data_IF_895850251706
#
_entry.id   IF_895850251706
#
_cell.length_a   1.000
_cell.length_b   1.000
_cell.length_c   1.000
_cell.angle_alpha   90.00
_cell.angle_beta   90.00
_cell.angle_gamma   90.00
#
_symmetry.space_group_name_H-M   'P 1'
#
loop_
_entity.id
_entity.type
_entity.pdbx_description
1 polymer ?
#
# COMPACT_ATOMS: atom_id res chain seq x y z
N UNK A 1 13.83 0.67 -5.77
CA UNK A 1 13.56 0.78 -7.58
C UNK A 1 13.40 -0.45 -8.20
N UNK A 2 12.32 -0.37 -8.92
CA UNK A 2 12.13 -0.75 -10.41
C UNK A 2 12.90 -1.28 -11.24
N UNK A 3 13.22 -1.62 -11.89
CA UNK A 3 14.22 -1.61 -13.65
C UNK A 3 13.26 -0.59 -14.40
N UNK A 4 13.71 -0.03 -15.20
CA UNK A 4 13.44 0.58 -16.52
C UNK A 4 12.00 -0.78 -17.25
N UNK A 5 12.88 -2.15 -17.43
CA UNK A 5 12.16 -2.85 -17.97
C UNK A 5 10.87 -3.57 -17.37
N UNK A 6 10.37 -3.44 -16.08
CA UNK A 6 8.83 -4.04 -15.30
C UNK A 6 8.18 -3.10 -15.66
N UNK A 7 8.41 -1.61 -15.72
CA UNK A 7 7.34 -0.81 -16.06
C UNK A 7 6.53 -0.63 -17.06
N UNK A 8 7.28 -1.65 -18.29
CA UNK A 8 6.65 -2.02 -19.37
C UNK A 8 5.41 -3.36 -19.26
N UNK A 9 5.62 -4.04 -18.75
CA UNK A 9 4.56 -5.34 -18.70
C UNK A 9 3.68 -4.73 -18.02
N UNK A 10 1.96 -5.20 -18.34
CA UNK A 10 0.82 -4.75 -17.87
C UNK A 10 0.57 -5.68 -16.85
N UNK A 11 0.25 -5.07 -15.57
CA UNK A 11 0.46 -6.34 -14.58
C UNK A 11 -0.64 -7.41 -14.34
N UNK A 12 -0.42 -7.81 -13.68
CA UNK A 12 -1.01 -8.99 -13.84
C UNK A 12 -1.83 -9.42 -12.64
N UNK A 13 -1.28 -8.87 -10.90
CA UNK A 13 -1.93 -8.86 -9.72
C UNK A 13 -1.27 -7.61 -9.15
N UNK A 14 -2.17 -7.20 -8.26
CA UNK A 14 -2.36 -5.79 -7.97
C UNK A 14 -0.80 -5.71 -7.20
N UNK A 15 -0.28 -6.90 -6.88
CA UNK A 15 1.03 -6.47 -6.25
C UNK A 15 1.74 -5.85 -7.37
N UNK A 16 1.88 -6.65 -8.01
CA UNK A 16 2.95 -6.27 -9.56
C UNK A 16 2.65 -4.77 -10.23
N UNK A 17 1.53 -3.56 -9.52
CA UNK A 17 1.35 -2.37 -9.08
C UNK A 17 2.32 -1.49 -8.38
N UNK A 18 3.40 -1.01 -9.04
CA UNK A 18 4.04 -0.30 -7.94
C UNK A 18 3.51 1.11 -7.26
N UNK A 19 3.96 0.89 -5.89
CA UNK A 19 3.47 1.77 -5.08
C UNK A 19 3.48 1.30 -3.45
N UNK A 20 3.21 2.27 -2.62
CA UNK A 20 2.98 2.21 -1.24
C UNK A 20 1.85 1.41 -0.60
N UNK A 21 1.33 0.55 -0.60
CA UNK A 21 0.13 0.26 -0.19
C UNK A 21 -0.21 -1.40 0.19
N UNK A 22 0.11 -0.86 1.84
CA UNK A 22 0.56 -2.47 3.11
C UNK A 22 -0.81 -3.02 2.82
N UNK A 23 -0.33 -4.38 3.63
CA UNK A 23 -1.92 -4.79 3.64
C UNK A 23 -2.81 -4.45 4.66
N UNK A 24 -2.43 -4.23 5.60
CA UNK A 24 -3.23 -3.47 6.62
C UNK A 24 -4.34 -2.18 5.91
N UNK A 25 -3.81 -1.26 5.18
CA UNK A 25 -4.26 -0.33 4.64
C UNK A 25 -5.14 -0.80 3.42
N UNK A 26 -4.90 -1.83 2.91
CA UNK A 26 -5.43 -2.70 2.06
C UNK A 26 -7.16 -3.51 2.76
N UNK A 27 -6.59 -3.75 4.18
CA UNK A 27 -8.08 -4.30 4.61
C UNK A 27 -8.78 -3.40 5.31
N UNK A 28 -8.33 -2.11 5.75
CA UNK A 28 -9.03 -1.04 6.35
C UNK A 28 -9.59 -0.57 4.78
N UNK A 29 -9.39 -0.10 3.93
CA UNK A 29 -9.73 0.54 3.02
C UNK A 29 -10.67 -0.21 2.51
N UNK A 30 -10.93 -1.85 2.48
CA UNK A 30 -11.99 -2.52 1.80
C UNK A 30 -12.99 -2.54 3.29
N UNK A 31 -12.28 -2.65 4.20
CA UNK A 31 -13.31 -2.45 5.49
C UNK A 31 -14.44 -1.28 5.63
N UNK A 32 -13.95 -0.09 5.49
CA UNK A 32 -14.42 1.07 5.57
C UNK A 32 -15.51 1.12 4.17
N UNK A 33 -14.93 0.92 3.20
CA UNK A 33 -15.72 1.16 1.72
C UNK A 33 -16.69 0.17 1.87
N UNK A 34 -16.65 -1.34 2.52
CA UNK A 34 -17.62 -2.14 2.19
C UNK A 34 -18.86 -1.88 3.52
N UNK A 35 -18.26 -1.35 4.59
CA UNK A 35 -19.03 -0.96 5.41
C UNK A 35 -20.48 0.19 5.11
N UNK A 36 -19.63 0.85 4.51
CA UNK A 36 -20.17 1.95 4.03
C UNK A 36 -21.17 1.54 2.46
N UNK A 37 -21.14 0.79 1.99
CA UNK A 37 -21.44 -0.14 1.28
C UNK A 37 -22.98 -0.83 1.59
N UNK A 38 -22.47 -1.61 2.76
CA UNK A 38 -23.47 -2.78 3.52
C UNK A 38 -24.68 -1.42 3.91
N UNK A 39 -24.18 -0.30 4.58
CA UNK A 39 -25.19 0.86 5.61
C UNK A 39 -25.76 1.34 4.52
N UNK A 40 -25.67 1.14 3.14
CA UNK A 40 -26.39 2.06 2.27
C UNK A 40 -25.85 3.76 2.01
N UNK A 41 -25.18 3.78 2.66
CA UNK A 41 -24.04 5.37 2.25
C UNK A 41 -24.09 4.93 0.80
N UNK A 42 -23.94 6.15 0.26
CA UNK A 42 -23.99 6.54 -1.30
C UNK A 42 -23.32 8.41 -1.28
N UNK A 43 -22.34 7.92 -2.60
CA UNK A 43 -21.23 9.50 -2.51
C UNK A 43 -19.97 8.90 -3.23
N UNK A 44 -19.33 10.04 -4.09
CA UNK A 44 -18.44 9.92 -5.03
C UNK A 44 -17.05 9.26 -3.93
N UNK A 45 -15.80 9.26 -4.49
CA UNK A 45 -14.56 8.26 -4.54
C UNK A 45 -13.66 9.32 -5.08
N UNK A 46 -12.70 9.94 -4.03
CA UNK A 46 -11.65 10.86 -3.99
C UNK A 46 -10.37 10.07 -3.86
N UNK A 47 -9.34 10.27 -4.86
CA UNK A 47 -7.90 9.97 -4.49
C UNK A 47 -6.90 11.44 -4.50
N UNK A 48 -5.97 11.59 -4.10
CA UNK A 48 -5.84 12.86 -4.11
C UNK A 48 -4.21 12.22 -4.13
N UNK A 49 -3.14 12.15 -5.44
CA UNK A 49 -2.02 11.54 -5.09
C UNK A 49 -2.17 9.86 -5.60
N UNK A 50 -2.06 9.33 -6.72
CA UNK A 50 -2.10 8.21 -6.91
C UNK A 50 -1.07 7.27 -7.68
N UNK A 51 -0.08 8.15 -7.83
CA UNK A 51 1.24 7.04 -8.43
C UNK A 51 0.97 6.61 -9.68
N UNK A 52 1.38 4.95 -9.29
CA UNK A 52 1.05 4.45 -10.56
C UNK A 52 -0.01 3.40 -10.54
N UNK A 53 -1.30 3.58 -9.67
CA UNK A 53 -2.61 3.40 -9.45
C UNK A 53 -2.43 2.71 -8.56
N UNK A 54 -1.73 1.78 -7.16
CA UNK A 54 -2.32 0.93 -6.64
C UNK A 54 -3.46 0.91 -5.72
N UNK A 55 -3.37 1.86 -4.86
CA UNK A 55 -4.37 2.53 -4.60
C UNK A 55 -5.62 2.41 -4.92
N UNK A 56 -5.39 3.80 -5.98
CA UNK A 56 -6.76 3.76 -7.18
C UNK A 56 -7.19 2.59 -7.73
N UNK A 57 -6.27 1.23 -8.00
CA UNK A 57 -7.19 0.24 -8.48
C UNK A 57 -7.71 -0.56 -7.71
N UNK A 58 -7.45 0.17 -6.39
CA UNK A 58 -8.16 -0.91 -5.22
C UNK A 58 -9.55 -0.31 -4.91
N UNK A 59 -9.60 1.10 -4.55
CA UNK A 59 -10.80 2.18 -4.36
C UNK A 59 -11.84 2.18 -5.53
N UNK A 60 -10.93 1.92 -6.75
CA UNK A 60 -12.01 1.99 -8.10
C UNK A 60 -13.64 0.67 -7.81
N UNK A 61 -12.84 -0.72 -6.80
CA UNK A 61 -13.94 -1.44 -7.43
C UNK A 61 -14.71 -1.28 -6.35
N UNK A 62 -14.87 -0.53 -5.30
CA UNK A 62 -16.16 0.14 -4.57
C UNK A 62 -17.21 1.41 -5.51
N UNK A 63 -16.34 1.48 -6.82
CA UNK A 63 -17.47 2.53 -7.19
C UNK A 63 -18.63 2.19 -7.88
N UNK A 64 -19.70 2.38 -7.01
CA UNK A 64 -20.96 2.09 -7.83
C UNK A 64 -21.57 2.43 -9.38
N UNK A 65 -22.27 1.86 -9.64
CA UNK A 65 -22.59 3.02 -11.31
C UNK A 65 -22.91 4.24 -11.00
N UNK A 66 -24.00 4.50 -9.93
CA UNK A 66 -24.35 6.06 -9.70
C UNK A 66 -23.53 7.24 -9.24
N UNK A 67 -21.88 6.57 -8.42
CA UNK A 67 -21.15 7.09 -7.98
C UNK A 67 -19.87 7.94 -8.79
N UNK A 68 -19.36 8.86 -8.63
CA UNK A 68 -18.19 9.14 -9.78
C UNK A 68 -16.96 8.80 -8.87
N UNK A 69 -15.94 8.56 -9.20
CA UNK A 69 -14.30 8.11 -8.89
C UNK A 69 -13.86 8.97 -9.81
N UNK A 70 -13.01 10.37 -9.05
CA UNK A 70 -11.78 11.20 -9.55
C UNK A 70 -10.83 10.85 -8.88
N UNK A 71 -9.37 10.59 -9.56
CA UNK A 71 -8.42 10.88 -9.26
C UNK A 71 -7.68 12.15 -9.31
N UNK A 72 -6.84 12.65 -8.62
CA UNK A 72 -6.02 14.11 -8.64
C UNK A 72 -4.63 13.44 -8.90
N UNK A 73 -3.84 14.06 -9.90
CA UNK A 73 -2.25 13.89 -9.46
C UNK A 73 -1.52 14.77 -10.61
N UNK A 74 0.15 14.94 -10.10
CA UNK A 74 0.78 15.98 -11.40
C UNK A 74 1.17 15.07 -12.49
N UNK A 75 1.48 13.62 -12.11
CA UNK A 75 1.99 12.61 -13.05
C UNK A 75 2.97 13.03 -13.45
N UNK A 76 3.92 13.19 -15.01
CA UNK A 76 4.67 14.27 -15.64
C UNK A 76 4.91 15.44 -15.60
N UNK A 77 3.67 16.03 -14.67
CA UNK A 77 3.58 17.73 -14.64
C UNK A 77 4.69 18.00 -13.46
N UNK A 78 5.10 19.19 -14.08
CA UNK A 78 5.31 20.25 -13.19
C UNK A 78 4.91 20.52 -11.39
N UNK A 79 5.84 20.29 -10.62
CA UNK A 79 5.17 20.02 -9.27
C UNK A 79 5.60 21.78 -9.00
N UNK A 80 4.52 22.70 -8.23
CA UNK A 80 4.49 24.08 -7.92
C UNK A 80 5.83 24.55 -7.35
N UNK A 81 6.20 23.77 -5.85
CA UNK A 81 6.95 24.19 -5.68
C UNK A 81 8.52 23.28 -5.68
N UNK A 82 10.08 23.46 -5.33
CA UNK A 82 11.37 23.09 -5.36
C UNK A 82 11.52 21.95 -4.58
N UNK A 83 10.47 21.51 -3.58
CA UNK A 83 10.63 20.49 -2.80
C UNK A 83 10.23 19.41 -3.06
N UNK A 84 8.57 19.85 -3.63
CA UNK A 84 8.11 18.93 -4.29
C UNK A 84 8.77 18.23 -5.48
N UNK A 85 9.10 19.15 -6.38
CA UNK A 85 9.92 19.07 -7.45
C UNK A 85 11.50 18.09 -7.13
N UNK A 86 12.41 18.46 -6.34
CA UNK A 86 12.95 17.27 -5.54
C UNK A 86 12.89 15.85 -5.46
N UNK A 87 11.54 15.56 -5.08
CA UNK A 87 11.01 14.70 -4.74
C UNK A 87 10.67 13.52 -5.76
N UNK A 88 9.77 14.46 -6.53
CA UNK A 88 9.01 13.95 -7.95
C UNK A 88 10.33 13.39 -8.79
N UNK A 89 11.53 13.95 -9.12
CA UNK A 89 12.68 13.68 -9.87
C UNK A 89 13.30 12.53 -8.98
N UNK A 90 13.16 12.25 -7.12
CA UNK A 90 14.25 11.31 -6.98
C UNK A 90 12.91 9.77 -6.87
N UNK A 91 11.96 10.03 -6.66
CA UNK A 91 10.91 9.39 -6.40
C UNK A 91 10.19 8.47 -7.45
N UNK A 92 9.19 9.56 -8.42
CA UNK A 92 8.64 9.06 -9.22
C UNK A 92 8.81 10.00 -10.63
N UNK A 93 10.35 9.37 -11.06
CA UNK A 93 11.08 9.57 -12.38
C UNK A 93 10.86 8.76 -13.52
N UNK A 94 9.61 7.47 -13.22
CA UNK A 94 9.31 6.79 -14.06
C UNK A 94 7.72 6.82 -14.64
N UNK A 95 6.87 7.87 -13.38
CA UNK A 95 5.56 8.33 -12.75
C UNK A 95 4.89 9.27 -14.45
N UNK A 96 4.16 8.31 -15.25
CA UNK A 96 3.23 8.91 -16.51
C UNK A 96 1.93 8.65 -16.38
N UNK A 97 0.99 9.99 -16.88
CA UNK A 97 -0.28 9.39 -16.68
C UNK A 97 -0.76 7.91 -17.25
N UNK A 98 -0.41 8.12 -18.48
CA UNK A 98 0.03 6.91 -19.34
C UNK A 98 -0.01 5.54 -18.86
N UNK A 99 1.33 5.67 -17.43
CA UNK A 99 1.60 4.40 -16.60
C UNK A 99 0.73 4.38 -15.88
N UNK A 100 0.14 5.58 -14.85
CA UNK A 100 -1.31 4.82 -13.93
C UNK A 100 -2.24 4.51 -14.91
N UNK A 101 -2.98 4.67 -15.78
CA UNK A 101 -4.18 5.02 -16.91
C UNK A 101 -3.89 3.37 -17.57
N UNK A 102 -3.19 2.65 -17.82
CA UNK A 102 -2.32 1.72 -18.54
C UNK A 102 -2.76 0.19 -17.12
N UNK A 103 -2.08 1.10 -15.94
CA UNK A 103 -2.34 -0.16 -14.96
C UNK A 103 -3.63 -0.23 -14.55
N UNK A 104 -4.73 1.08 -14.70
CA UNK A 104 -5.85 1.01 -14.08
C UNK A 104 -6.92 0.19 -14.73
N UNK A 105 -6.63 0.17 -16.19
CA UNK A 105 -7.47 -0.58 -16.99
C UNK A 105 -7.29 -1.38 -17.46
N UNK A 106 -6.10 -2.35 -16.59
CA UNK A 106 -5.80 -3.86 -16.72
C UNK A 106 -6.90 -4.18 -15.45
N UNK A 107 -7.45 -3.72 -14.81
CA UNK A 107 -8.42 -4.17 -13.81
C UNK A 107 -9.80 -3.14 -13.60
N UNK A 108 -9.84 -2.62 -14.64
CA UNK A 108 -11.04 -2.11 -14.86
C UNK A 108 -11.67 -2.06 -16.05
N UNK A 109 -12.85 -1.36 -16.40
CA UNK A 109 -13.51 -1.28 -18.06
C UNK A 109 -13.10 0.08 -18.40
N UNK A 110 -12.83 0.97 -17.53
CA UNK A 110 -13.20 2.33 -17.70
C UNK A 110 -12.36 3.32 -16.69
N UNK A 111 -11.58 4.04 -16.77
CA UNK A 111 -11.06 4.60 -16.25
C UNK A 111 -11.82 5.66 -15.04
N UNK A 112 -11.14 6.06 -13.97
CA UNK A 112 -11.89 7.22 -13.16
C UNK A 112 -11.68 8.56 -13.81
N UNK A 113 -12.94 10.01 -13.37
CA UNK A 113 -12.17 11.01 -13.72
C UNK A 113 -10.77 11.55 -13.30
N UNK A 114 -9.90 11.67 -14.34
CA UNK A 114 -8.24 11.81 -14.01
C UNK A 114 -8.28 13.54 -14.12
N UNK A 115 -8.41 14.08 -12.91
CA UNK A 115 -7.38 15.52 -13.01
C UNK A 115 -6.00 15.42 -12.87
N UNK A 116 -5.59 15.88 -13.57
CA UNK A 116 -4.02 16.45 -14.40
C UNK A 116 -3.34 17.58 -13.78
N UNK A 117 -2.62 17.73 -12.73
CA UNK A 117 -2.58 18.98 -11.89
C UNK A 117 -2.39 18.75 -10.83
N UNK A 118 -2.24 20.33 -9.71
CA UNK A 118 -1.63 20.31 -8.35
C UNK A 118 -3.00 19.92 -7.70
N UNK A 119 -2.96 19.54 -6.87
CA UNK A 119 -4.47 19.36 -5.77
C UNK A 119 -5.13 20.42 -5.27
N UNK A 120 -5.04 21.77 -5.90
CA UNK A 120 -5.44 22.79 -5.36
C UNK A 120 -6.77 22.96 -6.49
N UNK A 121 -6.56 22.30 -8.10
CA UNK A 121 -7.96 21.77 -8.56
C UNK A 121 -9.00 21.67 -7.98
N UNK A 122 -8.91 20.78 -6.92
CA UNK A 122 -9.89 19.51 -6.80
C UNK A 122 -11.08 19.99 -6.14
N UNK A 123 -10.72 21.19 -5.07
CA UNK A 123 -12.11 21.73 -4.97
C UNK A 123 -13.27 23.12 -5.56
N UNK A 124 -12.92 22.91 -6.61
CA UNK A 124 -13.40 23.88 -7.83
C UNK A 124 -13.73 22.52 -9.07
N UNK A 125 -13.18 20.98 -8.81
CA UNK A 125 -13.22 20.23 -9.99
C UNK A 125 -14.55 19.31 -9.20
N UNK A 126 -14.60 19.20 -8.15
CA UNK A 126 -15.17 18.17 -7.18
C UNK A 126 -16.56 18.85 -6.27
N UNK A 127 -17.79 18.34 -6.57
CA UNK A 127 -18.68 18.66 -5.82
C UNK A 127 -18.93 18.94 -4.20
N UNK A 128 -19.20 20.04 -3.37
CA UNK A 128 -18.89 20.05 -2.13
C UNK A 128 -19.79 18.98 -1.74
N UNK A 129 -19.41 18.39 -0.61
CA UNK A 129 -20.22 17.37 0.04
C UNK A 129 -20.78 16.01 -0.56
N UNK A 130 -19.92 15.73 -1.64
CA UNK A 130 -20.71 14.36 -2.72
C UNK A 130 -19.90 13.66 -2.10
N UNK A 131 -18.76 13.66 -1.59
CA UNK A 131 -17.37 12.46 -1.57
C UNK A 131 -17.99 11.50 0.12
N UNK A 132 -17.80 10.06 -0.13
CA UNK A 132 -17.90 9.55 0.87
C UNK A 132 -16.85 8.94 1.42
N UNK A 133 -15.93 9.03 0.59
CA UNK A 133 -14.24 8.50 1.04
C UNK A 133 -13.72 9.75 0.04
N UNK A 134 -12.46 9.96 0.76
CA UNK A 134 -11.61 10.79 0.72
C UNK A 134 -9.61 10.51 0.95
N UNK A 135 -9.20 9.94 -0.28
CA UNK A 135 -7.70 9.46 0.29
C UNK A 135 -7.06 10.86 -0.31
N UNK A 136 -5.95 11.10 0.58
CA UNK A 136 -5.28 11.93 0.59
C UNK A 136 -3.65 11.71 0.39
N UNK A 137 -2.86 11.58 -0.29
CA UNK A 137 -1.26 11.18 -0.35
C UNK A 137 -0.04 11.72 -1.65
N UNK A 138 -0.91 12.70 -1.61
CA UNK A 138 0.18 13.73 -2.62
C UNK A 138 1.85 14.37 -1.97
N UNK A 139 1.27 15.69 -1.53
CA UNK A 139 2.61 15.95 -1.19
C UNK A 139 2.79 15.90 0.41
N UNK A 140 4.05 16.00 0.49
CA UNK A 140 4.30 16.01 2.07
C UNK A 140 5.14 16.85 2.77
N UNK A 141 4.37 18.08 1.99
CA UNK A 141 4.64 19.62 2.14
C UNK A 141 3.40 20.04 3.38
N UNK A 142 3.21 20.75 4.30
CA UNK A 142 2.29 20.94 5.34
C UNK A 142 1.28 22.08 4.58
N UNK A 143 1.84 22.88 3.52
CA UNK A 143 0.89 23.92 3.09
C UNK A 143 -0.02 22.89 2.49
N UNK A 144 0.32 22.11 1.28
CA UNK A 144 -0.71 21.53 0.81
C UNK A 144 -1.63 20.39 1.21
N UNK A 145 -0.63 19.51 2.43
CA UNK A 145 -1.52 18.86 2.76
C UNK A 145 -2.37 19.46 3.61
N UNK A 146 -2.28 20.61 4.46
CA UNK A 146 -3.45 21.74 5.30
C UNK A 146 -4.53 22.15 4.17
N UNK A 147 -3.92 22.18 3.38
CA UNK A 147 -5.18 22.64 1.66
C UNK A 147 -6.02 21.54 1.85
N UNK A 148 -5.70 20.40 1.37
CA UNK A 148 -6.28 19.09 0.69
C UNK A 148 -7.31 18.35 1.67
N UNK A 149 -6.58 18.35 3.63
CA UNK A 149 -7.54 18.46 4.25
C UNK A 149 -8.63 19.16 4.86
N UNK A 150 -8.68 20.57 4.31
CA UNK A 150 -9.77 22.00 3.87
C UNK A 150 -10.63 21.11 2.70
N UNK A 151 -10.14 20.56 1.69
CA UNK A 151 -10.52 20.70 0.74
C UNK A 151 -11.64 18.90 1.06
N UNK A 152 -10.77 18.21 1.70
CA UNK A 152 -11.60 16.87 2.03
C UNK A 152 -12.90 17.22 2.71
N UNK A 153 -12.61 18.01 4.07
CA UNK A 153 -13.97 18.63 4.81
C UNK A 153 -14.76 19.02 4.24
N UNK A 154 -14.43 19.81 3.16
CA UNK A 154 -15.84 20.43 2.64
C UNK A 154 -16.54 19.39 1.20
N UNK A 155 -15.62 18.64 0.68
CA UNK A 155 -16.26 17.66 0.10
C UNK A 155 -16.90 16.49 0.11
N UNK A 156 -16.27 16.11 1.62
CA UNK A 156 -16.95 14.71 2.12
C UNK A 156 -18.50 15.07 2.53
N UNK A 157 -19.40 14.03 3.24
CA UNK A 157 -20.88 13.96 3.32
C UNK A 157 -20.53 13.71 4.49
N UNK A 158 -21.78 14.17 5.30
CA UNK A 158 -21.60 13.67 6.73
C UNK A 158 -21.56 12.28 7.21
N UNK A 159 -20.69 11.84 7.57
CA UNK A 159 -19.83 10.60 8.36
C UNK A 159 -19.10 9.92 7.04
N UNK A 160 -18.81 10.32 5.93
CA UNK A 160 -17.56 10.65 4.98
C UNK A 160 -16.42 10.31 5.79
N UNK A 161 -15.29 9.42 5.34
CA UNK A 161 -14.00 9.05 5.39
C UNK A 161 -13.02 9.77 5.37
N UNK A 162 -12.09 10.31 5.37
CA UNK A 162 -10.71 11.09 5.27
C UNK A 162 -9.72 10.15 5.20
N UNK A 163 -8.49 9.74 4.88
CA UNK A 163 -7.65 9.22 4.59
C UNK A 163 -6.44 9.85 4.80
N UNK A 164 -5.46 10.03 5.58
CA UNK A 164 -4.22 10.49 5.74
C UNK A 164 -3.22 10.19 4.98
N UNK A 165 -2.42 9.87 4.44
CA UNK A 165 -0.98 9.11 4.07
C UNK A 165 0.14 9.88 4.66
N UNK A 166 1.02 8.84 5.24
CA UNK A 166 2.53 9.14 5.86
C UNK A 166 2.38 10.15 6.73
N UNK A 167 1.06 10.19 7.79
CA UNK A 167 1.38 11.24 9.14
C UNK A 167 2.49 10.34 9.79
N UNK A 168 2.95 9.96 10.32
CA UNK A 168 4.07 9.18 10.74
C UNK A 168 5.61 8.84 10.07
N UNK A 169 5.22 9.22 8.50
CA UNK A 169 6.99 9.15 8.06
C UNK A 169 7.37 9.76 8.73
N UNK A 170 9.11 9.78 8.90
CA UNK A 170 10.17 10.56 9.33
C UNK A 170 10.28 11.68 8.68
N UNK A 171 10.58 11.46 7.53
CA UNK A 171 10.93 12.31 6.23
C UNK A 171 9.54 13.06 5.80
N UNK A 172 8.81 13.04 6.19
CA UNK A 172 7.11 13.81 6.28
C UNK A 172 6.76 14.36 7.15
N UNK A 173 7.67 15.46 8.27
CA UNK A 173 6.96 16.07 9.15
C UNK A 173 5.58 17.15 9.08
N UNK A 174 5.67 17.96 7.64
CA UNK A 174 4.57 18.86 7.47
C UNK A 174 3.20 18.12 7.48
N UNK A 175 3.49 16.65 7.06
CA UNK A 175 1.99 15.55 6.71
C UNK A 175 1.62 15.58 8.54
N UNK A 176 2.34 15.11 9.52
CA UNK A 176 2.21 14.86 10.58
C UNK A 176 2.08 16.27 11.51
N UNK A 177 2.41 17.46 10.93
CA UNK A 177 2.02 18.63 11.73
C UNK A 177 0.69 18.67 11.07
N UNK A 178 -0.17 19.01 10.02
CA UNK A 178 -1.29 19.10 9.38
C UNK A 178 -2.55 18.21 9.66
N UNK A 179 -2.25 17.17 9.84
CA UNK A 179 -2.86 16.33 10.20
C UNK A 179 -3.35 16.42 11.76
N UNK A 180 -2.14 16.29 12.56
CA UNK A 180 -2.62 16.67 13.72
C UNK A 180 -3.03 17.68 14.04
N UNK A 181 -3.03 18.96 13.48
CA UNK A 181 -4.02 20.64 13.58
C UNK A 181 -4.83 20.34 13.41
N UNK A 182 -5.68 18.92 11.92
CA UNK A 182 -6.53 19.05 11.54
C UNK A 182 -7.56 18.63 12.89
N UNK A 183 -7.30 17.51 13.51
CA UNK A 183 -7.25 17.05 14.88
C UNK A 183 -7.90 18.01 15.37
N UNK A 184 -6.37 18.57 16.33
CA UNK A 184 -6.60 19.97 17.35
C UNK A 184 -7.64 20.63 17.21
N UNK A 185 -7.57 21.37 15.98
CA UNK A 185 -7.75 22.81 15.71
C UNK A 185 -8.57 22.76 14.57
N UNK A 186 -9.17 21.68 13.54
CA UNK A 186 -10.45 22.21 12.74
C UNK A 186 -11.40 21.12 12.85
N UNK A 187 -11.41 19.95 14.02
CA UNK A 187 -12.41 19.37 14.32
C UNK A 187 -12.31 17.98 13.11
N UNK A 188 -11.51 17.57 13.11
CA UNK A 188 -11.00 16.07 12.11
C UNK A 188 -11.32 15.13 13.74
N UNK A 189 -12.28 13.99 14.03
CA UNK A 189 -12.13 12.77 14.75
C UNK A 189 -11.26 11.81 14.13
N UNK A 190 -10.36 11.69 14.71
CA UNK A 190 -10.04 10.34 14.73
C UNK A 190 -10.71 8.79 14.39
N UNK A 191 -10.84 8.07 14.22
CA UNK A 191 -11.25 6.60 14.02
C UNK A 191 -10.61 5.77 14.33
N UNK A 192 -8.86 5.34 13.35
CA UNK A 192 -8.27 4.68 13.70
C UNK A 192 -7.24 4.79 13.03
N UNK A 193 -5.58 4.46 13.48
CA UNK A 193 -4.68 4.77 12.66
C UNK A 193 -3.98 3.14 12.56
N UNK A 194 -3.24 3.18 11.36
CA UNK A 194 -2.07 1.99 10.81
C UNK A 194 -1.06 2.82 11.36
N UNK A 195 0.28 2.03 10.76
CA UNK A 195 1.11 2.71 10.61
C UNK A 195 1.53 3.62 10.09
N UNK A 196 1.23 3.85 9.04
CA UNK A 196 1.50 5.19 8.50
C UNK A 196 -0.16 6.02 7.90
N UNK A 197 -1.07 5.59 7.91
CA UNK A 197 -1.99 6.60 7.61
C UNK A 197 -3.09 6.83 9.00
N UNK A 198 -3.59 7.66 8.65
CA UNK A 198 -4.45 8.04 9.77
C UNK A 198 -6.11 7.84 9.14
N UNK A 199 -6.92 7.53 9.59
CA UNK A 199 -7.94 7.61 9.10
C UNK A 199 -9.15 7.99 10.44
N UNK A 200 -10.15 9.25 9.68
CA UNK A 200 -10.90 10.08 9.97
C UNK A 200 -12.18 10.33 9.53
N UNK A 201 -13.07 11.35 10.64
CA UNK A 201 -13.99 11.87 10.33
C UNK A 201 -14.26 12.73 10.95
N UNK A 202 -15.77 14.22 10.19
CA UNK A 202 -15.89 15.13 10.75
C UNK A 202 -16.92 14.71 11.36
N UNK A 203 -17.89 13.59 11.24
CA UNK A 203 -19.21 13.06 12.16
C UNK A 203 -19.13 12.64 13.15
N UNK A 204 -19.65 11.70 13.89
CA UNK A 204 -19.17 10.61 14.95
C UNK A 204 -18.70 9.66 14.66
N UNK A 205 -17.49 10.10 15.37
CA UNK A 205 -16.68 8.37 15.27
C UNK A 205 -16.69 6.95 15.75
N UNK A 206 -18.17 7.61 17.05
CA UNK A 206 -18.18 5.99 17.97
C UNK A 206 -19.13 4.91 17.61
N UNK A 207 -19.81 4.92 16.29
CA UNK A 207 -20.61 3.53 15.86
C UNK A 207 -19.21 2.93 14.77
N UNK A 208 -18.70 3.65 13.95
CA UNK A 208 -17.47 3.09 13.27
C UNK A 208 -16.44 2.57 14.04
N UNK A 209 -16.06 3.35 15.05
CA UNK A 209 -15.19 3.01 15.83
C UNK A 209 -15.18 1.63 16.50
N UNK A 210 -16.43 1.18 17.27
CA UNK A 210 -17.27 -0.06 17.73
C UNK A 210 -17.32 -1.46 16.89
N UNK A 211 -17.60 -0.91 15.89
CA UNK A 211 -17.80 -2.09 14.49
C UNK A 211 -16.41 -1.90 14.27
N UNK A 212 -15.34 -1.58 14.22
CA UNK A 212 -13.99 -2.00 13.90
C UNK A 212 -13.16 -2.57 14.59
N UNK A 213 -13.43 -2.08 16.10
CA UNK A 213 -12.79 -3.11 17.30
C UNK A 213 -13.62 -4.46 17.44
N UNK A 214 -14.83 -4.84 17.08
CA UNK A 214 -15.57 -5.66 17.01
C UNK A 214 -14.68 -6.58 16.16
N UNK A 215 -14.94 -6.42 14.70
CA UNK A 215 -14.30 -7.25 13.49
C UNK A 215 -12.41 -7.57 14.00
N UNK A 216 -11.71 -6.22 14.26
CA UNK A 216 -10.45 -6.17 14.47
C UNK A 216 -10.37 -7.37 15.59
N UNK A 217 -11.19 -7.26 16.34
CA UNK A 217 -10.57 -8.23 18.07
C UNK A 217 -10.58 -9.42 17.92
N UNK A 218 -11.33 -10.39 16.93
CA UNK A 218 -11.39 -11.69 16.67
C UNK A 218 -9.91 -12.34 15.54
N UNK A 219 -9.20 -10.87 15.14
CA UNK A 219 -8.31 -11.20 13.89
C UNK A 219 -6.97 -11.52 14.73
N UNK A 220 -6.35 -13.09 14.68
CA UNK A 220 -5.00 -13.12 15.83
C UNK A 220 -4.00 -12.55 14.55
N UNK A 221 -3.95 -12.28 13.21
CA UNK A 221 -3.30 -11.44 12.57
C UNK A 221 -3.28 -9.99 12.69
N UNK A 222 -3.75 -9.21 13.67
CA UNK A 222 -3.33 -8.12 13.43
C UNK A 222 -3.51 -7.39 15.36
N UNK A 223 -2.18 -6.58 15.63
CA UNK A 223 -2.50 -5.74 16.46
C UNK A 223 -3.32 -4.67 16.86
N UNK A 224 -3.84 -4.96 17.80
CA UNK A 224 -4.61 -3.91 18.50
C UNK A 224 -4.53 -2.99 19.73
N UNK A 225 -4.58 -1.81 19.68
CA UNK A 225 -4.64 -1.08 20.70
C UNK A 225 -5.81 -0.21 20.78
N UNK A 226 -6.05 0.64 22.21
CA UNK A 226 -6.94 2.15 22.13
C UNK A 226 -6.19 2.70 22.83
N UNK A 227 -5.62 3.86 22.29
CA UNK A 227 -5.20 5.00 23.73
C UNK A 227 -6.20 6.47 23.62
N UNK A 228 -6.42 6.52 24.55
CA UNK A 228 -6.92 7.91 24.95
C UNK A 228 -5.83 9.14 24.92
N UNK A 229 -5.94 9.90 23.83
CA UNK A 229 -4.68 10.97 23.50
C UNK A 229 -5.55 12.85 23.08
N UNK A 230 -5.17 13.70 23.75
CA UNK A 230 -6.03 14.96 23.80
C UNK A 230 -7.92 15.24 23.51
N UNK A 231 -8.13 13.91 24.70
CA UNK A 231 -9.51 14.13 24.58
C UNK A 231 -10.33 13.07 22.99
N UNK A 232 -9.60 12.33 22.47
CA UNK A 232 -10.34 11.26 21.09
C UNK A 232 -9.63 10.05 21.86
N UNK A 233 -10.52 8.98 21.54
CA UNK A 233 -10.40 8.03 21.19
C UNK A 233 -9.70 7.11 20.29
N UNK A 234 -8.30 6.93 20.10
CA UNK A 234 -7.57 6.49 19.15
C UNK A 234 -7.13 4.92 19.13
N UNK A 235 -8.06 4.50 18.26
CA UNK A 235 -7.66 2.98 17.88
C UNK A 235 -6.74 2.60 16.64
N UNK A 236 -5.74 1.76 17.21
CA UNK A 236 -4.29 1.67 16.60
C UNK A 236 -4.26 0.67 16.35
N UNK A 237 -4.04 -0.19 14.78
CA UNK A 237 -3.60 -0.69 14.40
C UNK A 237 -2.79 -0.93 13.80
N UNK A 238 -2.29 -2.52 13.94
CA UNK A 238 -0.81 -2.99 13.14
C UNK A 238 -0.67 -4.70 12.63
N UNK A 239 -0.08 -4.55 11.32
CA UNK A 239 -0.15 -5.96 10.76
C UNK A 239 1.09 -6.86 11.31
N UNK A 240 0.49 -8.13 12.18
CA UNK A 240 1.24 -9.45 11.91
C UNK A 240 1.35 -10.49 11.51
N UNK A 241 1.76 -10.22 10.55
CA UNK A 241 1.63 -11.09 9.29
C UNK A 241 0.22 -11.34 8.78
N UNK A 242 -0.50 -10.37 8.46
CA UNK A 242 -1.49 -10.38 7.87
C UNK A 242 -1.57 -10.05 6.57
N UNK A 243 -2.29 -11.51 5.93
CA UNK A 243 -2.61 -11.49 4.50
C UNK A 243 -3.45 -10.68 3.67
N UNK A 244 -2.73 -9.77 2.58
CA UNK A 244 -3.77 -9.27 1.93
C UNK A 244 -5.49 -9.67 1.71
N UNK A 245 -6.09 -8.60 1.58
CA UNK A 245 -7.60 -9.32 1.02
C UNK A 245 -7.62 -9.61 -0.38
N UNK A 246 -8.33 -10.73 -0.62
CA UNK A 246 -8.67 -11.03 -2.17
C UNK A 246 -8.97 -9.72 -3.01
N UNK A 247 -8.49 -10.01 -3.92
CA UNK A 247 -7.92 -9.37 -5.35
C UNK A 247 -8.11 -9.94 -6.68
N UNK A 248 -8.99 -9.89 -7.24
CA UNK A 248 -8.98 -10.58 -8.41
C UNK A 248 -7.89 -9.89 -9.07
N UNK A 249 -7.42 -10.64 -10.61
CA UNK A 249 -6.17 -10.84 -11.25
C UNK A 249 -6.67 -9.92 -12.16
N UNK A 250 -5.75 -9.23 -13.25
CA UNK A 250 -6.10 -8.22 -14.04
C UNK A 250 -6.58 -8.89 -15.33
N UNK A 251 -7.29 -8.06 -15.88
CA UNK A 251 -8.55 -8.67 -17.07
C UNK A 251 -7.52 -9.47 -18.51
N UNK A 252 -6.46 -9.32 -17.93
CA UNK A 252 -5.65 -10.03 -19.23
C UNK A 252 -4.77 -10.76 -18.72
N UNK A 253 -4.78 -11.16 -17.91
CA UNK A 253 -4.40 -12.13 -16.88
C UNK A 253 -4.57 -13.71 -17.56
N UNK A 254 -2.86 -13.48 -18.42
CA UNK A 254 -3.39 -15.03 -18.41
C UNK A 254 -3.63 -16.42 -17.86
N UNK A 255 -5.03 -16.67 -17.52
CA UNK A 255 -5.39 -18.01 -17.08
C UNK A 255 -4.07 -19.05 -17.43
N UNK A 256 -3.39 -19.21 -16.03
CA UNK A 256 -2.85 -20.69 -16.46
C UNK A 256 -2.97 -21.60 -17.07
N UNK A 257 -2.73 -21.89 -18.51
CA UNK A 257 -2.95 -23.09 -19.14
C UNK A 257 -2.75 -23.91 -18.89
N UNK A 258 -3.48 -24.81 -18.33
CA UNK A 258 -3.32 -25.82 -17.56
C UNK A 258 -2.48 -26.49 -18.50
N UNK A 259 -0.79 -27.03 -17.90
CA UNK A 259 0.48 -27.13 -18.84
C UNK A 259 -0.32 -28.56 -19.20
N UNK A 260 -0.88 -28.32 -20.71
CA UNK A 260 -1.15 -29.67 -21.55
C UNK A 260 -0.29 -30.58 -21.06
N UNK A 261 -0.17 -31.74 -20.49
CA UNK A 261 0.78 -32.45 -20.13
C UNK A 261 1.49 -32.92 -21.41
N UNK A 262 2.67 -32.80 -21.82
CA UNK A 262 3.51 -33.24 -23.18
C UNK A 262 2.05 -34.62 -22.97
N UNK A 263 2.04 -34.65 -24.62
CA UNK A 263 1.54 -36.33 -24.57
C UNK A 263 2.23 -37.37 -24.30
N UNK A 264 1.57 -38.47 -23.84
CA UNK A 264 2.40 -39.43 -23.43
C UNK A 264 3.09 -39.80 -23.83
N UNK A 265 4.53 -40.24 -24.14
CA UNK A 265 4.75 -41.02 -25.41
C UNK A 265 4.61 -42.39 -24.75
N UNK A 266 4.17 -43.37 -25.99
CA UNK A 266 4.28 -44.51 -25.81
C UNK A 266 5.58 -45.32 -25.25
N UNK A 267 4.91 -46.05 -24.65
CA UNK A 267 6.17 -46.98 -23.61
C UNK A 267 6.87 -47.57 -24.88
N UNK A 268 8.40 -47.36 -24.93
CA UNK A 268 9.08 -47.55 -25.68
C UNK A 268 9.47 -49.53 -25.94
N UNK A 269 9.65 -50.25 -26.38
CA UNK A 269 9.46 -52.08 -25.77
C UNK A 269 10.99 -52.12 -25.17
N UNK A 270 10.68 -53.03 -24.13
CA UNK A 270 11.76 -53.28 -22.99
C UNK A 270 12.82 -54.47 -23.53
N UNK A 271 14.20 -53.78 -23.48
CA UNK A 271 15.39 -54.20 -23.92
C UNK A 271 15.49 -55.56 -22.90
N UNK A 272 16.34 -56.42 -23.29
CA UNK A 272 16.41 -57.93 -22.89
C UNK A 272 17.79 -58.28 -21.77
N UNK A 273 17.57 -58.73 -20.78
CA UNK A 273 18.37 -58.68 -19.84
C UNK A 273 19.97 -58.93 -19.68
N UNK A 274 20.52 -57.97 -19.06
CA UNK A 274 22.37 -58.55 -19.26
C UNK A 274 22.45 -59.21 -17.98
N UNK A 275 23.40 -60.19 -18.10
CA UNK A 275 23.89 -60.74 -16.76
C UNK A 275 24.74 -59.82 -15.19
N UNK A 276 24.66 -60.75 -14.85
CA UNK A 276 25.12 -60.02 -13.19
C UNK A 276 26.88 -60.19 -12.40
N UNK A 277 27.30 -59.05 -11.67
CA UNK A 277 28.37 -59.33 -11.15
C UNK A 277 28.55 -59.54 -9.76
N UNK A 278 29.61 -60.47 -9.82
CA UNK A 278 29.81 -60.82 -8.16
C UNK A 278 30.33 -59.36 -6.94
N UNK A 279 30.37 -60.22 -5.57
CA UNK A 279 30.16 -59.27 -4.54
C UNK A 279 31.78 -58.78 -4.02
N UNK A 280 31.92 -57.79 -3.19
CA UNK A 280 33.20 -57.94 -2.47
C UNK A 280 32.73 -57.97 -1.21
N UNK A 281 34.17 -58.66 -0.41
CA UNK A 281 34.08 -58.63 0.97
C UNK A 281 33.98 -57.61 2.18
N UNK A 282 33.84 -57.88 3.36
CA UNK A 282 33.67 -57.31 4.84
C UNK A 282 34.44 -57.02 5.50
N UNK A 283 34.02 -55.54 6.46
CA UNK A 283 34.87 -55.27 7.62
C UNK A 283 36.17 -54.10 7.81
N UNK A 284 36.05 -53.06 8.33
CA UNK A 284 35.94 -52.98 9.85
C UNK A 284 35.59 -51.79 10.48
N UNK A 285 35.22 -51.54 11.62
CA UNK A 285 35.24 -49.96 11.66
C UNK A 285 36.72 -49.61 12.59
N UNK A 286 36.99 -47.92 13.42
CA UNK A 286 35.86 -47.14 13.78
C UNK A 286 36.79 -45.63 14.15
N UNK A 287 35.74 -44.81 15.00
CA UNK A 287 36.21 -44.11 16.01
C UNK A 287 35.98 -42.41 15.40
N UNK A 288 35.07 -41.49 15.80
CA UNK A 288 34.91 -40.28 16.54
C UNK A 288 35.83 -39.09 15.95
N UNK A 289 35.17 -37.88 15.65
CA UNK A 289 35.07 -36.80 16.62
C UNK A 289 34.29 -35.37 15.86
N UNK A 290 33.45 -34.74 16.87
CA UNK A 290 33.51 -33.30 15.98
C UNK A 290 33.58 -32.38 15.45
N UNK A 291 32.46 -31.65 14.64
CA UNK A 291 32.33 -29.87 14.77
C UNK A 291 30.87 -29.78 13.68
N UNK A 292 30.17 -28.54 14.46
CA UNK A 292 29.51 -27.95 14.00
C UNK A 292 29.40 -27.00 12.84
N UNK A 293 28.23 -27.08 12.36
CA UNK A 293 27.61 -25.93 11.35
C UNK A 293 28.66 -24.36 10.76
N UNK A 294 27.79 -24.75 9.57
CA UNK A 294 28.52 -23.23 8.93
C UNK A 294 27.09 -23.22 7.93
N UNK A 295 26.08 -22.42 8.32
CA UNK A 295 25.10 -20.92 7.40
C UNK A 295 25.50 -20.03 6.64
N UNK A 296 25.79 -19.90 5.61
CA UNK A 296 25.33 -18.55 4.67
C UNK A 296 25.39 -17.52 5.44
N UNK A 297 26.49 -16.53 4.50
CA UNK A 297 26.64 -15.54 4.33
C UNK A 297 25.54 -14.81 3.41
N UNK A 298 24.61 -13.89 3.31
CA UNK A 298 24.80 -12.46 2.81
C UNK A 298 23.33 -11.76 2.90
N UNK A 299 23.43 -10.46 2.50
CA UNK A 299 22.41 -9.48 1.80
C UNK A 299 22.17 -8.37 3.26
N UNK A 300 22.52 -7.36 2.95
CA UNK A 300 22.13 -5.96 3.44
C UNK A 300 22.73 -4.72 3.30
N UNK A 301 22.84 -4.14 2.41
CA UNK A 301 23.48 -3.08 2.01
C UNK A 301 23.56 -1.90 2.46
N UNK A 302 24.82 -0.67 2.27
CA UNK A 302 25.37 -0.07 2.98
C UNK A 302 24.74 1.73 3.62
N UNK A 303 25.06 1.33 5.25
CA UNK A 303 25.15 2.63 6.17
C UNK A 303 26.18 3.14 5.90
N UNK A 304 26.33 4.47 5.50
CA UNK A 304 27.33 5.72 5.50
C UNK A 304 27.20 6.19 7.15
N UNK A 305 28.40 6.26 7.97
CA UNK A 305 28.48 7.29 9.22
C UNK A 305 30.06 7.00 9.83
N UNK A 306 31.37 7.07 8.96
CA UNK A 306 32.45 7.09 9.69
C UNK A 306 32.31 8.61 10.50
N UNK A 307 32.61 8.80 11.61
CA UNK A 307 32.74 10.03 12.64
C UNK A 307 33.65 9.55 14.01
N UNK A 308 34.42 9.72 14.76
CA UNK A 308 34.99 10.02 16.05
C UNK A 308 34.88 8.71 16.69
N UNK A 309 36.17 7.62 16.69
CA UNK A 309 37.41 7.41 18.02
C UNK A 309 38.69 7.92 17.79
N UNK A 310 39.16 8.13 18.77
CA UNK A 310 40.71 8.58 18.82
C UNK A 310 40.67 9.34 20.68
N UNK A 311 40.28 9.03 21.51
CA UNK A 311 40.70 9.41 22.75
C UNK A 311 41.60 8.12 23.08
N UNK A 312 42.67 8.59 23.62
CA UNK A 312 43.43 7.66 24.87
C UNK A 312 44.53 6.91 24.00
N UNK A 313 45.67 6.98 23.29
CA UNK A 313 47.09 6.64 23.95
C UNK A 313 47.17 7.96 24.87
N UNK A 314 48.17 7.30 25.71
CA UNK A 314 48.89 8.30 26.57
C UNK A 314 50.28 8.15 26.77
N UNK A 315 51.43 8.47 26.79
CA UNK A 315 52.53 7.92 27.48
C UNK A 315 53.80 9.06 27.00
N UNK A 316 53.97 10.05 28.15
CA UNK A 316 55.23 10.85 27.86
C UNK A 316 54.74 12.19 27.14
#
# INVERSE_FOLDING_TARGET
MATTQEVTRPPQRLDDVPGWFPVLDQWLFDWFLNRQEAGGAHGDLLEVGVYMGKSAIFVGRHRRPAEKYTVCDLFEGEAPDDANRAESTKSYSALTRQVFERNYLSFHDELPRVLQGPSSLVPDEVERGSCRFVHIDASHLYEHVHGDIGAARDLLLPGGIVVLDDFRSEHTPGVSIAAWEAVLNRGLRPICLSTQKLYGTWGDPGPVQEELLATARDRSDCHLSVQEAAGHRIIRLKSKGMQAPEFPPARHAQTPTQAVAPPRQAPAPTPAPAPAPEPPPARRAPRSTSRARRVAVDLLPPLITRAIRNARTGRR
#
